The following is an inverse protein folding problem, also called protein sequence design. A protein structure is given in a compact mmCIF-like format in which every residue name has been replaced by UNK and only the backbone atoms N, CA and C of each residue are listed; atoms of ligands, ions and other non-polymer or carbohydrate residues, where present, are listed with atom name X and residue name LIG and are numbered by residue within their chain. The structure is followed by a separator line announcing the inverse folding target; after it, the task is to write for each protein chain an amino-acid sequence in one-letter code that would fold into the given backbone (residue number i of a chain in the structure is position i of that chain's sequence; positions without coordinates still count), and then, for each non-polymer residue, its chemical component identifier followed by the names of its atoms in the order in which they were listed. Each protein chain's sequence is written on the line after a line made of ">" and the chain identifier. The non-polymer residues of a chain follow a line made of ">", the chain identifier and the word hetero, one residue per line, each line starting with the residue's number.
data_IF_240786569990
#
_entry.id   IF_240786569990
#
_cell.length_a   1.000
_cell.length_b   1.000
_cell.length_c   1.000
_cell.angle_alpha   90.00
_cell.angle_beta   90.00
_cell.angle_gamma   90.00
#
_symmetry.space_group_name_H-M   'P 1'
#
loop_
_entity.id
_entity.type
_entity.pdbx_description
1 polymer ?
#
# COMPACT_ATOMS: atom_id res chain seq x y z
N UNK A 1 5.22 9.64 -11.98
CA UNK A 1 5.06 10.37 -11.38
C UNK A 1 3.43 9.97 -11.39
N UNK A 2 2.59 10.22 -12.29
CA UNK A 2 0.81 9.53 -11.87
C UNK A 2 0.68 7.48 -11.58
N UNK A 3 1.19 6.71 -12.07
CA UNK A 3 1.50 5.92 -12.46
C UNK A 3 2.29 5.39 -11.00
N UNK A 4 3.10 5.40 -10.17
CA UNK A 4 3.75 5.49 -8.79
C UNK A 4 2.87 5.77 -7.69
N UNK A 5 1.69 6.80 -7.80
CA UNK A 5 0.76 7.19 -7.43
C UNK A 5 -0.26 6.31 -7.36
N UNK A 6 -0.93 6.04 -8.22
CA UNK A 6 -2.22 5.08 -8.76
C UNK A 6 -1.42 3.89 -8.11
N UNK A 7 -0.03 2.47 -8.54
CA UNK A 7 -0.09 1.63 -7.93
C UNK A 7 0.62 1.71 -6.46
N UNK A 8 0.72 2.98 -5.43
CA UNK A 8 0.79 3.05 -4.12
C UNK A 8 -0.82 2.65 -3.70
N UNK A 9 -1.61 3.66 -4.25
CA UNK A 9 -2.84 3.65 -3.31
C UNK A 9 -3.63 2.48 -3.92
N UNK A 10 -3.21 1.35 -5.07
CA UNK A 10 -4.27 0.03 -5.25
C UNK A 10 -3.33 -1.07 -4.72
N UNK A 11 -2.30 -0.93 -3.86
CA UNK A 11 -1.24 -1.82 -2.99
C UNK A 11 -2.04 -1.50 -1.60
N UNK A 12 -1.90 -0.38 -1.16
CA UNK A 12 -2.48 -0.07 0.17
C UNK A 12 -4.06 -0.35 0.51
N UNK A 13 -4.68 0.15 -0.29
CA UNK A 13 -6.11 -0.23 -0.19
C UNK A 13 -6.08 -1.78 -0.34
N UNK A 14 -5.65 -2.84 -1.48
CA UNK A 14 -5.32 -4.33 -1.47
C UNK A 14 -4.74 -4.55 -0.54
N UNK A 15 -4.43 -4.27 0.03
CA UNK A 15 -3.31 -4.61 1.82
C UNK A 15 -4.16 -4.77 2.52
N UNK A 16 -4.90 -3.36 3.15
CA UNK A 16 -6.28 -2.84 4.32
C UNK A 16 -7.04 -3.95 3.76
N UNK A 17 -7.88 -4.23 2.79
CA UNK A 17 -8.89 -4.94 2.09
C UNK A 17 -8.61 -6.57 2.16
N UNK A 18 -7.14 -6.92 2.24
CA UNK A 18 -7.20 -8.17 2.17
C UNK A 18 -7.10 -8.63 3.81
N UNK A 19 -6.05 -7.56 5.01
CA UNK A 19 -6.02 -7.93 6.13
C UNK A 19 -7.41 -8.12 6.60
N UNK A 20 -8.36 -6.79 6.38
CA UNK A 20 -10.02 -6.94 6.73
C UNK A 20 -10.79 -7.92 6.42
N UNK A 21 -10.32 -8.59 5.33
CA UNK A 21 -11.01 -9.85 4.97
C UNK A 21 -10.72 -11.23 5.83
N UNK A 22 -9.30 -11.10 6.21
CA UNK A 22 -8.91 -12.34 6.78
C UNK A 22 -9.86 -12.18 8.35
N UNK A 23 -9.21 -10.68 9.09
CA UNK A 23 -10.50 -10.50 10.13
C UNK A 23 -11.28 -11.08 10.30
N UNK A 24 -12.36 -10.23 9.30
CA UNK A 24 -13.46 -10.47 8.82
C UNK A 24 -13.91 -12.49 9.02
N UNK A 25 -13.18 -13.19 8.49
CA UNK A 25 -13.47 -14.70 8.35
C UNK A 25 -13.25 -15.51 9.56
N UNK A 26 -12.20 -14.62 9.93
CA UNK A 26 -11.68 -14.54 11.43
C UNK A 26 -12.81 -14.52 12.38
N UNK A 27 -14.03 -13.40 12.67
CA UNK A 27 -14.36 -13.31 13.51
C UNK A 27 -16.34 -14.05 13.14
N UNK A 28 -16.60 -14.03 12.02
CA UNK A 28 -17.44 -15.14 11.75
C UNK A 28 -17.56 -16.60 11.86
N UNK A 29 -16.05 -16.51 12.56
CA UNK A 29 -16.18 -18.27 12.91
C UNK A 29 -16.05 -18.88 14.43
N UNK A 30 -15.84 -17.01 14.89
CA UNK A 30 -15.71 -17.30 16.45
C UNK A 30 -17.60 -17.31 16.93
N UNK A 31 -17.94 -18.32 17.30
CA UNK A 31 -18.94 -18.46 18.52
C UNK A 31 -19.02 -17.07 19.51
N UNK A 32 -20.05 -16.57 20.16
CA UNK A 32 -20.44 -16.07 21.15
C UNK A 32 -19.39 -16.32 22.56
N UNK A 33 -18.98 -17.24 22.41
CA UNK A 33 -17.67 -17.27 23.29
C UNK A 33 -16.43 -17.25 23.10
N UNK A 34 -16.28 -16.76 21.74
CA UNK A 34 -15.04 -16.61 21.34
C UNK A 34 -13.86 -18.35 21.17
N UNK A 35 -14.71 -19.34 21.25
CA UNK A 35 -14.55 -20.68 20.23
C UNK A 35 -14.06 -20.88 19.24
N UNK A 36 -13.16 -20.99 18.68
CA UNK A 36 -13.35 -21.73 17.52
C UNK A 36 -13.83 -23.18 16.99
N UNK A 37 -15.39 -23.06 16.61
CA UNK A 37 -15.48 -24.77 15.88
C UNK A 37 -15.06 -25.07 14.16
N UNK A 38 -14.16 -25.90 14.82
CA UNK A 38 -13.85 -26.39 13.53
C UNK A 38 -13.55 -28.05 13.35
N UNK A 39 -15.16 -28.64 12.52
CA UNK A 39 -15.25 -30.08 12.72
C UNK A 39 -13.76 -30.90 12.18
N UNK A 40 -13.01 -30.21 12.32
CA UNK A 40 -11.74 -31.44 12.17
C UNK A 40 -10.23 -30.34 11.83
N UNK A 41 -9.58 -31.46 12.70
CA UNK A 41 -8.04 -31.17 13.07
C UNK A 41 -7.28 -30.96 11.71
N UNK A 42 -7.36 -31.09 10.45
CA UNK A 42 -6.96 -30.91 9.00
C UNK A 42 -7.56 -29.78 8.70
N UNK A 43 -8.65 -29.19 8.48
CA UNK A 43 -9.34 -28.13 8.06
C UNK A 43 -8.78 -26.80 9.22
N UNK A 44 -8.63 -27.30 10.57
CA UNK A 44 -7.89 -26.77 11.76
C UNK A 44 -6.22 -25.95 10.94
N UNK A 45 -5.36 -26.70 10.51
CA UNK A 45 -4.37 -26.31 10.63
C UNK A 45 -4.14 -25.83 8.92
N UNK A 46 -4.73 -26.35 7.90
CA UNK A 46 -5.13 -25.79 6.56
C UNK A 46 -5.05 -23.94 6.65
N UNK A 47 -6.40 -23.69 7.36
CA UNK A 47 -6.86 -22.67 7.48
C UNK A 47 -5.90 -21.40 8.31
N UNK A 48 -5.63 -22.08 9.35
CA UNK A 48 -4.56 -21.48 10.45
C UNK A 48 -3.11 -20.77 9.60
N UNK A 49 -3.04 -21.99 8.52
CA UNK A 49 -1.45 -21.70 7.71
C UNK A 49 -2.08 -20.29 6.76
N UNK A 50 -3.24 -20.43 6.08
CA UNK A 50 -3.52 -19.66 4.96
C UNK A 50 -3.43 -18.14 6.06
N UNK A 51 -4.14 -17.94 7.38
CA UNK A 51 -4.69 -16.60 7.85
C UNK A 51 -2.76 -16.49 8.12
N UNK A 52 -1.78 -17.18 8.65
CA UNK A 52 -0.90 -16.81 9.06
C UNK A 52 -0.16 -16.45 8.03
N UNK A 53 -0.21 -17.07 6.35
CA UNK A 53 0.31 -16.24 5.61
C UNK A 53 0.01 -15.16 4.37
N UNK A 54 -1.52 -15.31 4.72
CA UNK A 54 -2.62 -14.10 4.52
C UNK A 54 -2.10 -12.55 5.29
N UNK A 55 -1.43 -12.52 6.55
CA UNK A 55 -0.78 -11.54 7.17
C UNK A 55 -0.11 -11.15 6.65
N UNK A 56 1.17 -12.16 7.07
CA UNK A 56 2.30 -11.77 5.96
C UNK A 56 2.46 -11.00 4.59
N UNK A 57 1.17 -11.28 3.79
CA UNK A 57 1.08 -10.90 2.24
C UNK A 57 0.80 -9.52 2.65
N UNK A 58 -0.41 -9.86 3.20
CA UNK A 58 -0.92 -8.13 3.85
C UNK A 58 0.23 -7.26 4.26
N UNK A 59 1.01 -7.30 5.12
CA UNK A 59 1.71 -6.91 5.63
C UNK A 59 2.99 -6.47 4.27
N UNK A 60 3.18 -7.20 3.39
CA UNK A 60 3.95 -7.19 2.24
C UNK A 60 3.68 -6.04 1.10
N UNK A 61 2.22 -6.15 1.04
CA UNK A 61 1.70 -5.16 0.36
C UNK A 61 1.40 -3.80 0.59
N UNK A 62 1.32 -3.49 1.96
CA UNK A 62 1.28 -2.28 3.00
C UNK A 62 2.86 -1.67 2.68
N UNK A 63 3.91 -2.74 2.78
CA UNK A 63 5.31 -1.80 3.03
C UNK A 63 5.42 -1.18 1.39
N UNK A 64 4.93 -2.21 0.28
CA UNK A 64 5.19 -1.41 -1.00
C UNK A 64 4.39 -0.42 -1.76
N UNK A 65 3.21 -0.33 -0.98
CA UNK A 65 2.43 0.74 -1.17
C UNK A 65 2.95 1.91 -0.18
N UNK A 66 3.33 1.63 0.46
CA UNK A 66 4.50 2.82 1.25
C UNK A 66 5.19 3.76 0.82
N UNK A 67 6.42 2.33 -0.04
CA UNK A 67 7.74 2.23 -0.74
C UNK A 67 7.19 3.52 -1.69
N UNK A 68 6.25 2.90 -2.69
CA UNK A 68 5.97 3.45 -3.75
C UNK A 68 5.48 4.90 -3.67
N UNK A 69 4.56 5.23 -2.54
CA UNK A 69 4.27 6.81 -1.90
C UNK A 69 5.71 7.43 -1.83
N UNK A 70 6.71 7.07 -1.24
CA UNK A 70 7.65 7.47 -0.83
C UNK A 70 8.48 8.14 -2.06
N UNK A 71 8.38 7.03 -3.22
CA UNK A 71 9.37 7.11 -4.31
C UNK A 71 8.73 8.47 -5.46
N UNK A 72 7.05 8.39 -4.79
CA UNK A 72 6.46 9.48 -5.51
C UNK A 72 6.85 10.86 -4.86
N UNK A 73 6.82 10.93 -3.49
CA UNK A 73 6.94 12.15 -2.74
C UNK A 73 8.01 13.02 -2.72
N UNK A 74 9.36 11.91 -3.33
CA UNK A 74 10.94 12.07 -3.69
C UNK A 74 10.96 12.80 -5.54
N UNK A 75 10.33 12.24 -6.33
CA UNK A 75 9.85 12.99 -7.71
C UNK A 75 9.42 14.30 -7.94
N UNK A 76 8.13 13.97 -6.72
CA UNK A 76 7.64 15.72 -6.91
C UNK A 76 8.22 16.64 -6.00
N UNK A 77 9.92 16.23 -5.32
CA UNK A 77 10.96 17.38 -4.53
C UNK A 77 11.73 18.27 -5.33
N UNK A 78 12.30 17.25 -6.35
CA UNK A 78 12.86 17.47 -7.85
C UNK A 78 12.52 18.20 -8.62
N UNK A 79 11.76 17.86 -8.81
CA UNK A 79 10.15 18.80 -10.01
C UNK A 79 10.14 20.42 -9.77
N UNK A 80 9.64 20.79 -8.15
CA UNK A 80 9.24 22.07 -7.75
C UNK A 80 11.03 22.34 -7.21
N UNK A 81 12.02 22.08 -7.19
CA UNK A 81 13.57 22.51 -6.96
C UNK A 81 13.86 23.26 -8.49
N UNK A 82 13.56 22.16 -9.79
CA UNK A 82 13.60 22.64 -11.12
C UNK A 82 12.78 23.56 -11.34
N UNK A 83 11.66 23.77 -11.85
CA UNK A 83 10.48 24.96 -11.51
C UNK A 83 10.88 26.69 -11.27
N UNK A 84 11.48 26.12 -9.81
CA UNK A 84 11.55 26.97 -9.17
C UNK A 84 13.22 28.01 -9.79
N UNK A 85 13.67 27.08 -9.83
CA UNK A 85 14.86 27.83 -10.36
C UNK A 85 15.14 27.81 -11.84
N UNK A 86 13.91 27.69 -12.51
CA UNK A 86 13.74 27.51 -13.50
C UNK A 86 12.97 29.27 -13.90
N UNK A 87 12.26 29.39 -13.01
CA UNK A 87 11.56 30.96 -12.99
C UNK A 87 12.52 31.81 -12.38
N UNK A 88 13.30 31.84 -11.59
CA UNK A 88 14.38 32.44 -11.04
C UNK A 88 15.39 33.21 -12.14
N UNK A 89 15.14 31.82 -12.89
CA UNK A 89 16.58 32.57 -14.48
C UNK A 89 15.89 33.80 -15.00
N UNK A 90 16.22 35.07 -14.71
CA UNK A 90 15.33 36.20 -16.10
C UNK A 90 15.84 35.49 -17.45
N UNK A 91 14.81 35.77 -17.69
CA UNK A 91 14.64 35.51 -18.91
C UNK A 91 15.63 36.43 -20.12
N UNK A 92 16.60 35.23 -21.26
CA UNK A 92 17.45 36.09 -21.69
C UNK A 92 17.52 37.59 -22.77
N UNK A 93 17.41 38.31 -21.89
CA UNK A 93 17.33 39.83 -22.30
C UNK A 93 17.77 39.79 -24.13
N UNK A 94 16.37 39.75 -25.02
CA UNK A 94 16.52 39.56 -26.39
C UNK A 94 17.31 40.84 -27.10
N UNK A 95 18.48 40.70 -26.85
CA UNK A 95 19.68 42.16 -27.74
C UNK A 95 18.80 41.72 -29.30
N UNK A 96 18.11 42.48 -29.29
CA UNK A 96 17.38 42.76 -30.77
C UNK A 96 18.65 43.97 -31.05
N UNK A 97 19.42 43.68 -31.66
CA UNK A 97 19.84 44.85 -32.84
C UNK A 97 19.38 45.54 -33.50
#
# INVERSE_FOLDING_TARGET
>A
MVASLVSGIIFLVAGLGLRYWINRRKFYRRNPMGAEGFSSYESSVFIKLIEKIGKWISYALMIFGLLSLWVYSREKKEKQQQEEVKNEQPSPITKHN
#
